data_IF_065333803941
#
_entry.id   IF_065333803941
#
_cell.length_a   1.000
_cell.length_b   1.000
_cell.length_c   1.000
_cell.angle_alpha   90.00
_cell.angle_beta   90.00
_cell.angle_gamma   90.00
#
_symmetry.space_group_name_H-M   'P 1'
#
loop_
_entity.id
_entity.type
_entity.pdbx_description
1 polymer ?
#
# COMPACT_ATOMS: atom_id res chain seq x y z
N UNK A 1 15.40 33.30 19.71
CA UNK A 1 14.49 32.20 19.60
C UNK A 1 15.74 30.76 19.04
N UNK A 2 16.53 30.94 17.97
CA UNK A 2 17.35 30.26 17.04
C UNK A 2 17.95 29.21 18.38
N UNK A 3 18.85 29.78 19.65
CA UNK A 3 19.36 29.03 20.49
C UNK A 3 18.83 27.69 21.08
N UNK A 4 17.55 27.84 21.05
CA UNK A 4 16.54 26.60 21.71
C UNK A 4 16.78 25.70 21.21
N UNK A 5 16.39 25.53 19.51
CA UNK A 5 16.37 24.54 18.64
C UNK A 5 18.01 23.88 18.31
N UNK A 6 18.50 24.82 18.13
CA UNK A 6 20.13 24.44 18.27
C UNK A 6 20.96 23.83 19.50
N UNK A 7 20.35 24.20 20.39
CA UNK A 7 20.83 23.52 21.94
C UNK A 7 20.00 22.24 22.33
N UNK A 8 18.91 21.71 21.65
CA UNK A 8 18.16 20.84 21.45
C UNK A 8 19.21 19.58 20.38
N UNK A 9 19.81 20.39 19.75
CA UNK A 9 20.41 19.50 18.90
C UNK A 9 22.11 19.08 18.95
N UNK A 10 22.67 19.82 19.72
CA UNK A 10 24.18 19.69 20.98
C UNK A 10 23.58 18.57 21.62
N UNK A 11 22.54 18.01 21.77
CA UNK A 11 22.61 16.88 22.50
C UNK A 11 23.58 15.39 21.75
N UNK A 12 24.36 15.62 23.15
CA UNK A 12 25.72 14.57 22.80
C UNK A 12 25.36 13.01 21.87
N UNK A 13 23.87 12.76 21.96
CA UNK A 13 23.19 11.48 22.12
C UNK A 13 23.17 11.73 19.91
N UNK A 14 23.02 12.81 19.38
CA UNK A 14 22.90 13.18 18.24
C UNK A 14 23.95 12.98 17.37
N UNK A 15 24.97 13.52 18.21
CA UNK A 15 26.84 13.71 17.53
C UNK A 15 27.30 12.26 17.62
N UNK A 16 26.50 11.14 19.07
CA UNK A 16 27.59 10.18 19.17
C UNK A 16 26.93 9.10 18.47
N UNK A 17 25.46 9.41 18.13
CA UNK A 17 24.55 8.01 17.66
C UNK A 17 23.81 8.37 16.44
N UNK A 18 23.75 9.30 15.63
CA UNK A 18 22.72 9.82 14.29
C UNK A 18 22.02 8.67 13.75
N UNK A 19 22.58 7.37 13.57
CA UNK A 19 22.06 6.19 12.72
C UNK A 19 21.25 5.57 13.99
N UNK A 20 21.75 5.52 15.05
CA UNK A 20 20.75 4.80 16.12
C UNK A 20 19.46 5.61 16.79
N UNK A 21 19.46 7.17 16.67
CA UNK A 21 18.12 8.03 16.58
C UNK A 21 17.32 7.76 15.30
N UNK A 22 17.48 8.07 14.27
CA UNK A 22 16.86 7.89 13.13
C UNK A 22 16.17 6.80 12.75
N UNK A 23 17.07 5.25 13.09
CA UNK A 23 16.19 4.05 13.42
C UNK A 23 15.19 4.29 14.23
N UNK A 24 15.66 4.71 15.98
CA UNK A 24 14.60 5.32 16.51
C UNK A 24 13.10 5.63 16.55
N UNK A 25 13.59 6.70 15.90
CA UNK A 25 12.51 7.76 14.77
C UNK A 25 11.79 6.92 13.88
N UNK A 26 12.14 6.60 12.98
CA UNK A 26 12.11 5.82 12.04
C UNK A 26 10.27 4.70 12.52
N UNK A 27 11.07 3.99 13.67
CA UNK A 27 10.43 2.95 14.48
C UNK A 27 9.24 3.35 15.23
N UNK A 28 9.42 4.81 16.08
CA UNK A 28 8.48 5.40 16.50
C UNK A 28 7.11 5.83 15.76
N UNK A 29 7.88 7.04 14.39
CA UNK A 29 6.47 7.05 13.48
C UNK A 29 5.90 5.80 12.46
N UNK A 30 7.09 4.95 12.65
CA UNK A 30 5.95 3.79 11.54
C UNK A 30 4.85 3.30 13.18
N UNK A 31 5.41 2.88 14.11
CA UNK A 31 4.55 2.86 15.05
C UNK A 31 3.22 3.50 15.41
N UNK A 32 3.61 4.80 15.46
CA UNK A 32 2.34 5.90 15.23
C UNK A 32 1.42 5.90 14.28
N UNK A 33 1.97 5.53 13.26
CA UNK A 33 1.41 5.18 11.52
C UNK A 33 0.44 4.06 11.50
N UNK A 34 1.60 2.96 12.07
CA UNK A 34 0.25 1.89 12.53
C UNK A 34 -0.55 1.97 13.34
N UNK A 35 -0.89 2.35 14.44
CA UNK A 35 -1.51 3.07 15.33
C UNK A 35 -3.20 3.69 14.97
N UNK A 36 -2.72 4.90 13.55
CA UNK A 36 -3.63 5.43 13.09
C UNK A 36 -4.07 4.69 11.90
N UNK A 37 -3.87 3.76 11.11
CA UNK A 37 -4.19 2.91 10.17
C UNK A 37 -5.16 1.46 10.82
N UNK A 38 -4.66 0.87 11.93
CA UNK A 38 -5.00 0.27 12.83
C UNK A 38 -6.47 0.58 13.61
N UNK A 39 -6.36 1.90 13.88
CA UNK A 39 -7.66 1.99 14.78
C UNK A 39 -8.29 2.99 14.00
N UNK A 40 -7.63 4.52 13.71
CA UNK A 40 -8.90 5.58 13.23
C UNK A 40 -9.14 4.88 11.65
N UNK A 41 -8.60 4.59 10.84
CA UNK A 41 -8.95 4.41 9.84
C UNK A 41 -9.93 2.98 9.38
N UNK A 42 -9.08 2.09 10.41
CA UNK A 42 -9.95 0.72 10.48
C UNK A 42 -11.36 1.30 11.29
N UNK A 43 -11.32 2.07 11.94
CA UNK A 43 -12.65 1.99 12.49
C UNK A 43 -13.66 3.07 12.28
N UNK A 44 -13.02 4.27 10.97
CA UNK A 44 -13.87 4.29 9.82
C UNK A 44 -14.63 3.70 9.22
N UNK A 45 -13.71 2.78 8.62
CA UNK A 45 -14.38 1.97 7.04
C UNK A 45 -14.58 0.70 7.21
N UNK A 46 -14.39 0.16 8.73
CA UNK A 46 -15.09 -1.02 9.06
C UNK A 46 -15.73 -1.33 10.06
N UNK A 47 -15.30 -0.22 10.79
CA UNK A 47 -16.30 -0.23 11.81
C UNK A 47 -15.57 -1.22 13.62
N UNK A 48 -14.40 -1.53 13.02
CA UNK A 48 -13.63 -2.61 13.77
C UNK A 48 -12.16 -2.58 13.90
N UNK A 49 -11.52 -2.39 14.84
CA UNK A 49 -10.10 -2.60 14.80
C UNK A 49 -9.62 -3.78 13.61
N UNK A 50 -8.47 -3.10 12.59
CA UNK A 50 -7.92 -4.23 11.82
C UNK A 50 -6.57 -3.96 11.84
N UNK A 51 -5.38 -4.72 12.33
CA UNK A 51 -4.28 -5.22 11.93
C UNK A 51 -3.91 -4.53 9.97
N UNK A 52 -3.54 -3.44 10.59
CA UNK A 52 -3.38 -2.34 9.22
C UNK A 52 -1.42 -2.34 8.83
N UNK A 53 -0.88 -3.09 7.36
CA UNK A 53 -0.20 -2.34 7.17
C UNK A 53 0.34 -3.27 6.05
N UNK A 54 1.83 -3.38 5.44
CA UNK A 54 2.80 -4.04 4.95
C UNK A 54 3.09 -5.32 5.66
N UNK A 55 3.47 -4.91 7.03
CA UNK A 55 4.56 -5.63 8.17
C UNK A 55 3.15 -6.54 8.82
N UNK A 56 4.03 -7.19 9.39
CA UNK A 56 2.97 -8.50 10.26
C UNK A 56 2.85 -7.66 11.78
N UNK A 57 4.18 -7.27 12.27
CA UNK A 57 4.53 -6.34 13.29
C UNK A 57 3.22 -5.10 13.64
N UNK A 58 3.44 -4.30 14.72
CA UNK A 58 2.83 -3.00 14.60
C UNK A 58 3.52 -1.82 14.39
N UNK A 59 4.43 -2.00 13.03
CA UNK A 59 4.91 -0.79 12.37
C UNK A 59 4.21 -0.70 10.81
N UNK A 60 4.14 0.94 10.27
CA UNK A 60 3.63 1.21 8.42
C UNK A 60 5.57 1.48 8.42
N UNK A 61 5.85 1.33 7.56
CA UNK A 61 7.39 1.90 7.17
C UNK A 61 7.12 2.71 6.54
N UNK A 62 5.89 3.22 5.59
CA UNK A 62 5.83 4.68 5.03
C UNK A 62 6.11 5.69 5.68
N UNK A 63 5.33 5.77 7.33
CA UNK A 63 4.99 6.77 8.13
C UNK A 63 6.80 6.83 8.84
N UNK A 64 7.77 5.66 8.92
CA UNK A 64 8.39 6.24 9.45
C UNK A 64 9.44 6.97 8.46
N UNK A 65 9.37 6.27 6.69
CA UNK A 65 9.98 6.51 5.48
C UNK A 65 9.87 7.94 5.53
N UNK A 66 8.93 8.46 5.11
CA UNK A 66 8.01 9.68 5.64
C UNK A 66 8.38 10.70 6.39
N UNK A 67 8.00 10.48 7.53
CA UNK A 67 8.82 11.20 9.04
C UNK A 67 10.39 11.82 8.77
N UNK A 68 11.17 10.36 9.06
CA UNK A 68 12.86 11.14 8.45
C UNK A 68 13.08 11.79 7.36
N UNK A 69 12.46 11.65 6.05
CA UNK A 69 12.47 12.03 5.04
C UNK A 69 12.06 13.63 4.81
N UNK A 70 11.07 14.14 5.90
CA UNK A 70 10.57 15.07 5.94
C UNK A 70 11.62 15.76 7.09
N UNK A 71 11.96 15.22 7.94
CA UNK A 71 12.56 15.80 9.34
C UNK A 71 14.12 16.14 8.40
N UNK A 72 14.86 15.69 8.08
CA UNK A 72 16.05 15.33 6.80
C UNK A 72 16.24 16.21 6.21
N UNK A 73 15.02 16.28 5.56
CA UNK A 73 15.17 17.53 4.14
C UNK A 73 14.50 18.82 4.67
N UNK A 74 13.50 18.85 5.42
CA UNK A 74 12.82 20.03 5.45
C UNK A 74 13.15 20.82 6.74
N UNK A 75 13.86 20.63 7.53
CA UNK A 75 14.32 20.90 9.21
C UNK A 75 14.76 22.30 9.09
N UNK A 76 15.25 22.56 7.85
CA UNK A 76 16.28 23.97 7.58
C UNK A 76 15.31 25.05 6.96
N UNK A 77 13.89 24.55 6.91
CA UNK A 77 13.15 25.39 5.92
C UNK A 77 12.30 25.78 7.03
N UNK A 78 12.96 27.94 7.73
CA UNK A 78 12.47 28.75 8.44
C UNK A 78 10.69 28.60 8.79
N UNK A 79 10.33 29.21 7.59
CA UNK A 79 8.99 29.20 7.20
C UNK A 79 8.07 28.31 7.28
N UNK A 80 6.74 28.32 8.24
CA UNK A 80 5.48 27.00 8.63
C UNK A 80 5.15 27.00 7.08
N UNK A 81 4.72 28.02 6.24
CA UNK A 81 4.23 27.88 5.11
C UNK A 81 4.45 27.20 3.89
N UNK A 82 5.92 27.58 3.76
CA UNK A 82 6.71 26.94 3.00
C UNK A 82 7.60 25.28 3.28
N UNK A 83 7.60 25.18 4.34
CA UNK A 83 7.60 23.67 5.08
C UNK A 83 6.35 22.81 4.56
N UNK A 84 5.47 23.76 5.27
CA UNK A 84 3.91 22.52 4.97
C UNK A 84 3.86 22.44 3.03
N UNK A 85 4.05 23.02 2.22
CA UNK A 85 4.27 23.38 1.06
C UNK A 85 5.00 21.74 0.51
N UNK A 86 6.42 22.16 1.07
CA UNK A 86 7.34 20.99 0.81
C UNK A 86 7.25 19.85 1.29
N UNK A 87 6.65 19.75 2.41
CA UNK A 87 6.21 18.47 3.48
C UNK A 87 5.17 18.00 2.28
N UNK A 88 4.30 18.39 1.96
CA UNK A 88 3.16 17.61 1.08
C UNK A 88 3.63 17.33 -0.23
N UNK A 89 4.49 18.34 -0.53
CA UNK A 89 5.52 17.30 -1.76
C UNK A 89 5.81 16.45 -1.81
N UNK A 90 7.07 16.81 -0.47
CA UNK A 90 7.85 15.25 -0.50
C UNK A 90 6.67 13.85 0.36
N UNK A 91 5.51 13.84 0.72
CA UNK A 91 4.81 13.56 1.02
C UNK A 91 4.28 12.47 -0.17
N UNK A 92 3.93 13.32 -0.66
CA UNK A 92 3.46 12.54 -2.25
C UNK A 92 3.88 11.99 -2.95
N UNK A 93 5.27 12.26 -3.12
CA UNK A 93 6.37 11.69 -3.58
C UNK A 93 6.53 10.15 -3.26
N UNK A 94 6.73 10.57 -1.86
CA UNK A 94 7.09 9.13 -1.59
C UNK A 94 5.80 8.20 -1.29
N UNK A 95 4.77 8.59 -0.71
CA UNK A 95 3.65 7.68 -0.96
C UNK A 95 3.08 7.06 -2.32
N UNK A 96 3.23 7.80 -3.61
CA UNK A 96 3.54 7.51 -4.97
C UNK A 96 4.30 6.28 -4.90
N UNK A 97 5.05 6.55 -4.68
CA UNK A 97 6.34 5.81 -4.67
C UNK A 97 6.26 4.27 -4.40
N UNK A 98 6.20 4.33 -3.04
CA UNK A 98 5.72 2.85 -2.20
C UNK A 98 4.27 2.29 -2.90
N UNK A 99 3.15 2.76 -3.19
CA UNK A 99 2.41 2.63 -3.64
C UNK A 99 2.84 1.68 -5.03
N UNK A 100 3.49 2.02 -6.05
CA UNK A 100 3.70 1.80 -6.89
C UNK A 100 4.77 0.55 -6.79
N UNK A 101 5.66 0.68 -5.66
CA UNK A 101 6.14 -0.54 -5.37
C UNK A 101 6.09 -1.48 -5.48
N UNK A 102 5.07 -1.44 -3.98
CA UNK A 102 4.02 -2.32 -3.43
C UNK A 102 3.33 -3.11 -4.65
N UNK A 103 2.29 -2.46 -5.42
CA UNK A 103 1.80 -2.94 -6.32
C UNK A 103 2.37 -3.85 -7.39
N UNK A 104 3.49 -3.43 -7.49
CA UNK A 104 4.56 -4.64 -8.12
C UNK A 104 5.17 -5.56 -7.25
N UNK A 105 5.44 -5.64 -6.44
CA UNK A 105 5.89 -6.43 -5.25
C UNK A 105 4.83 -7.61 -4.86
N UNK A 106 3.74 -7.05 -4.68
CA UNK A 106 2.52 -7.95 -3.70
C UNK A 106 0.94 -8.10 -5.05
N UNK A 107 1.35 -7.32 -6.12
CA UNK A 107 0.16 -7.56 -6.83
C UNK A 107 -1.43 -7.19 -6.46
N UNK A 108 -0.61 -6.16 -4.75
CA UNK A 108 -1.97 -5.74 -4.40
C UNK A 108 -2.34 -4.17 -4.15
N UNK A 109 -2.94 -3.43 -4.13
CA UNK A 109 -3.37 -2.30 -4.41
C UNK A 109 -3.56 -1.95 -2.86
N UNK A 110 -2.72 -1.27 -2.18
CA UNK A 110 -3.02 -0.94 -0.25
C UNK A 110 -3.74 -0.32 -0.37
N UNK A 111 -4.04 0.91 -0.50
CA UNK A 111 -4.94 2.08 -0.84
C UNK A 111 -5.32 2.66 -2.22
N UNK A 112 -6.85 3.30 -2.08
CA UNK A 112 -7.07 3.90 -3.96
C UNK A 112 -7.59 5.13 -3.70
N UNK A 113 -7.45 6.02 -4.05
CA UNK A 113 -7.75 7.57 -3.94
C UNK A 113 -8.43 7.46 -5.23
N UNK A 114 -8.80 6.74 -6.17
CA UNK A 114 -9.54 7.09 -7.33
C UNK A 114 -11.07 7.82 -7.47
N UNK A 115 -11.75 7.36 -6.22
CA UNK A 115 -12.91 7.99 -5.98
C UNK A 115 -12.93 9.53 -5.35
N UNK A 116 -11.98 10.34 -4.85
CA UNK A 116 -11.63 11.13 -4.53
C UNK A 116 -10.99 12.51 -5.89
N UNK A 117 -11.39 13.51 -5.38
CA UNK A 117 -10.85 14.64 -6.31
C UNK A 117 -9.30 15.06 -6.24
N UNK A 118 -9.03 15.27 -7.88
CA UNK A 118 -7.71 15.71 -7.54
C UNK A 118 -6.81 14.85 -7.11
N UNK A 119 -7.11 13.57 -7.82
CA UNK A 119 -6.06 12.33 -7.34
C UNK A 119 -5.12 12.13 -8.64
N UNK A 120 -4.08 11.42 -8.51
CA UNK A 120 -3.47 10.79 -9.46
C UNK A 120 -3.19 9.40 -9.33
N UNK A 121 -3.41 9.12 -10.95
CA UNK A 121 -3.83 7.20 -10.57
C UNK A 121 -4.52 7.00 -9.31
N UNK A 122 -5.25 7.47 -8.62
CA UNK A 122 -5.48 6.31 -7.30
C UNK A 122 -4.44 6.10 -5.98
N UNK A 123 -3.18 6.74 -6.71
CA UNK A 123 -2.35 6.99 -5.55
C UNK A 123 -1.98 7.98 -4.96
N UNK A 124 -1.85 9.10 -5.00
CA UNK A 124 -2.12 10.13 -4.14
C UNK A 124 -3.31 10.91 -4.67
N UNK A 125 -3.97 11.96 -3.87
CA UNK A 125 -4.71 13.11 -3.74
C UNK A 125 -4.44 14.11 -2.76
N UNK A 126 -5.24 15.78 -3.04
CA UNK A 126 -4.96 16.61 -2.60
C UNK A 126 -5.07 16.70 -1.29
N UNK A 127 -6.40 16.38 -0.73
CA UNK A 127 -6.87 16.02 0.83
C UNK A 127 -5.86 15.21 1.32
N UNK A 128 -5.18 14.18 1.36
CA UNK A 128 -4.05 13.33 1.74
C UNK A 128 -2.76 13.80 1.73
N UNK A 129 -2.77 14.70 0.68
CA UNK A 129 -1.42 15.28 0.43
C UNK A 129 -1.09 16.34 1.66
N UNK A 130 -2.39 17.25 1.77
CA UNK A 130 -2.41 18.17 2.79
C UNK A 130 -2.44 18.05 4.49
N UNK A 131 -3.13 16.37 4.52
CA UNK A 131 -2.99 16.07 5.77
C UNK A 131 -1.55 15.79 6.13
N UNK A 132 -0.93 14.81 5.30
CA UNK A 132 0.46 14.43 5.17
C UNK A 132 1.80 15.55 5.86
N UNK A 133 1.39 16.53 4.73
CA UNK A 133 1.63 17.70 4.97
C UNK A 133 2.15 18.60 6.56
N UNK A 134 0.86 18.55 7.22
CA UNK A 134 0.61 18.80 8.10
C UNK A 134 1.05 18.37 9.35
N UNK A 135 0.79 16.72 9.01
CA UNK A 135 1.43 15.46 10.10
C UNK A 135 3.52 16.18 10.35
N UNK A 136 3.65 16.02 8.82
CA UNK A 136 4.85 16.44 8.90
C UNK A 136 5.54 17.58 9.13
N UNK A 137 4.50 18.62 9.04
CA UNK A 137 5.15 19.87 9.96
C UNK A 137 5.16 19.90 11.29
N UNK A 138 4.28 19.30 12.04
CA UNK A 138 4.00 18.54 12.85
C UNK A 138 5.57 18.12 14.05
N UNK A 139 5.78 16.70 13.11
CA UNK A 139 7.25 16.19 13.29
C UNK A 139 8.08 17.27 13.31
N UNK A 140 8.43 17.95 12.29
CA UNK A 140 9.32 18.78 11.90
C UNK A 140 9.71 20.03 13.31
N UNK A 141 8.62 20.20 13.59
CA UNK A 141 8.54 21.25 14.86
C UNK A 141 8.20 21.02 16.27
N UNK A 142 7.89 19.92 16.32
CA UNK A 142 7.64 19.69 17.61
C UNK A 142 7.86 18.55 18.09
N UNK A 143 7.61 16.85 16.98
CA UNK A 143 7.84 15.50 17.53
C UNK A 143 9.04 15.42 17.72
N UNK A 144 9.64 15.27 16.70
CA UNK A 144 11.30 14.88 16.46
C UNK A 144 12.52 15.80 17.40
N UNK A 145 12.24 16.73 17.30
CA UNK A 145 12.97 17.56 18.43
C UNK A 145 12.48 17.36 19.98
N UNK A 146 11.34 16.85 20.33
CA UNK A 146 11.25 16.32 21.84
C UNK A 146 11.98 14.63 21.77
N UNK A 147 11.61 14.17 20.69
CA UNK A 147 11.98 12.88 20.91
C UNK A 147 13.54 12.55 20.76
N UNK A 148 14.04 13.49 19.81
CA UNK A 148 15.65 13.45 19.72
C UNK A 148 16.27 14.01 21.56
N UNK A 149 15.26 15.41 22.13
CA UNK A 149 15.96 15.86 23.37
C UNK A 149 15.52 14.53 24.73
N UNK A 150 14.52 13.56 24.31
CA UNK A 150 14.30 12.87 25.25
C UNK A 150 15.30 11.65 25.05
N UNK A 151 16.27 10.97 24.00
CA UNK A 151 16.79 9.92 23.26
C UNK A 151 18.27 10.92 23.89
N UNK A 152 18.46 12.15 23.83
CA UNK A 152 19.99 13.24 24.31
C UNK A 152 19.83 12.52 26.37
N UNK A 153 18.76 12.14 26.79
CA UNK A 153 18.99 12.48 28.29
C UNK A 153 19.29 11.02 28.86
N UNK A 154 19.17 9.39 27.81
CA UNK A 154 19.63 8.42 27.54
C UNK A 154 21.37 7.75 27.36
N UNK A 155 21.50 7.18 27.83
CA UNK A 155 23.19 6.66 28.08
C UNK A 155 23.26 6.16 26.81
N UNK A 156 24.02 6.48 25.76
CA UNK A 156 24.58 6.40 24.76
C UNK A 156 24.41 4.81 24.40
N UNK A 157 24.91 3.82 25.22
CA UNK A 157 24.62 2.73 25.18
C UNK A 157 23.40 2.20 24.88
N UNK A 158 22.94 2.88 25.93
CA UNK A 158 21.41 2.15 25.62
C UNK A 158 20.59 2.19 24.36
N UNK A 159 20.69 3.86 24.10
CA UNK A 159 20.44 4.10 22.35
C UNK A 159 20.73 3.47 21.74
N UNK A 160 21.62 2.65 21.64
CA UNK A 160 22.72 2.16 20.44
C UNK A 160 21.96 0.41 20.30
N UNK A 161 21.72 -0.15 21.58
CA UNK A 161 21.36 -1.40 21.95
C UNK A 161 19.95 -1.69 21.40
N UNK A 162 18.83 -0.30 21.85
CA UNK A 162 17.40 -0.31 21.58
C UNK A 162 17.07 0.02 20.36
N UNK A 163 18.55 1.05 19.41
CA UNK A 163 18.35 1.13 18.26
C UNK A 163 18.58 -0.28 17.56
N UNK A 164 19.67 -0.87 17.78
CA UNK A 164 19.73 -2.22 17.21
C UNK A 164 18.81 -3.38 17.34
N UNK A 165 18.31 -3.76 18.10
CA UNK A 165 17.00 -4.69 18.94
C UNK A 165 15.86 -4.19 18.00
N UNK A 166 15.44 -3.24 17.96
CA UNK A 166 14.62 -2.29 17.40
C UNK A 166 14.90 -2.85 15.79
N UNK A 167 16.19 -2.52 14.75
CA UNK A 167 16.52 -2.66 13.46
C UNK A 167 16.35 -4.18 13.21
N UNK A 168 16.91 -5.14 14.11
CA UNK A 168 16.83 -6.45 14.02
C UNK A 168 15.14 -6.93 13.70
N UNK A 169 14.48 -6.56 14.73
CA UNK A 169 13.08 -7.18 14.80
C UNK A 169 12.66 -6.19 13.72
N UNK A 170 12.46 -5.20 12.85
CA UNK A 170 12.36 -4.99 11.79
C UNK A 170 12.77 -5.61 10.55
N UNK A 171 13.79 -5.94 10.49
CA UNK A 171 14.20 -7.02 9.42
C UNK A 171 13.62 -8.02 9.43
N UNK A 172 13.45 -8.34 10.83
CA UNK A 172 13.37 -10.18 10.85
C UNK A 172 11.91 -9.93 10.20
N UNK A 173 10.73 -9.22 11.11
CA UNK A 173 9.46 -8.64 10.36
C UNK A 173 9.51 -8.41 8.96
N UNK A 174 9.87 -7.67 8.45
CA UNK A 174 9.69 -7.22 6.88
C UNK A 174 10.14 -8.33 6.43
N UNK A 175 11.33 -9.52 6.41
CA UNK A 175 11.30 -10.77 5.88
C UNK A 175 10.27 -11.96 5.84
N UNK A 176 9.75 -12.09 7.34
CA UNK A 176 8.39 -12.77 7.54
C UNK A 176 7.17 -12.21 6.77
N UNK A 177 7.31 -11.11 6.57
CA UNK A 177 5.77 -10.23 5.91
C UNK A 177 6.02 -10.38 4.34
N UNK A 178 7.36 -10.14 3.85
CA UNK A 178 7.28 -9.86 2.48
C UNK A 178 7.32 -11.67 1.99
N UNK A 179 7.71 -13.03 2.69
CA UNK A 179 7.49 -14.34 2.03
C UNK A 179 5.99 -14.42 2.56
N UNK A 180 5.18 -14.15 3.42
CA UNK A 180 3.77 -14.51 3.54
C UNK A 180 3.21 -13.72 2.46
N UNK A 181 3.43 -12.52 2.01
CA UNK A 181 2.48 -11.68 1.16
C UNK A 181 3.42 -12.69 -0.30
N UNK A 182 4.50 -13.32 -0.62
CA UNK A 182 4.41 -14.07 -1.71
C UNK A 182 3.99 -15.18 -1.60
N UNK A 183 3.37 -15.91 -0.91
CA UNK A 183 2.79 -17.04 -0.76
C UNK A 183 1.48 -17.02 -0.75
N UNK A 184 0.91 -15.91 -0.48
CA UNK A 184 -0.48 -15.66 -0.85
C UNK A 184 -0.63 -14.98 -1.87
N UNK A 185 0.02 -14.32 -2.64
CA UNK A 185 0.58 -14.16 -4.57
C UNK A 185 0.33 -15.59 -5.38
N UNK A 186 1.05 -15.90 -4.79
CA UNK A 186 1.34 -17.58 -5.44
C UNK A 186 -0.07 -18.61 -5.16
N UNK A 187 -0.66 -18.65 -3.89
CA UNK A 187 -1.83 -18.83 -3.76
C UNK A 187 -3.03 -18.75 -4.59
N UNK A 188 -3.14 -17.12 -4.97
CA UNK A 188 -4.22 -16.52 -5.35
C UNK A 188 -3.92 -16.51 -6.65
N UNK A 189 -2.79 -16.61 -7.72
CA UNK A 189 -2.51 -17.00 -9.00
C UNK A 189 -2.80 -18.62 -9.17
N UNK A 190 -2.58 -19.40 -8.54
CA UNK A 190 -3.13 -20.59 -8.81
C UNK A 190 -4.64 -20.79 -8.63
N UNK A 191 -5.24 -20.81 -7.71
CA UNK A 191 -6.88 -20.52 -7.34
C UNK A 191 -7.75 -19.96 -8.73
N UNK A 192 -6.84 -18.64 -9.51
CA UNK A 192 -7.43 -18.01 -10.61
C UNK A 192 -7.23 -18.98 -11.74
N UNK A 193 -5.76 -19.67 -12.01
CA UNK A 193 -5.67 -20.92 -12.48
C UNK A 193 -6.67 -21.95 -12.93
N UNK A 194 -6.68 -22.28 -11.90
CA UNK A 194 -7.80 -23.49 -11.48
C UNK A 194 -9.34 -23.04 -11.63
N UNK A 195 -9.14 -21.88 -11.65
CA UNK A 195 -11.12 -21.20 -11.54
C UNK A 195 -11.00 -20.95 -13.00
N UNK A 196 -9.89 -20.33 -13.67
CA UNK A 196 -10.07 -19.97 -15.52
C UNK A 196 -10.30 -21.58 -16.23
N UNK A 197 -9.63 -23.03 -15.72
CA UNK A 197 -9.67 -23.91 -16.47
C UNK A 197 -11.03 -24.76 -16.11
N UNK A 198 -11.47 -24.37 -14.97
CA UNK A 198 -12.89 -25.08 -14.62
C UNK A 198 -14.01 -24.08 -15.54
N UNK A 199 -13.92 -22.80 -15.90
CA UNK A 199 -14.76 -22.40 -16.40
C UNK A 199 -14.52 -22.72 -17.82
N UNK A 200 -13.41 -22.54 -18.57
CA UNK A 200 -12.92 -23.42 -19.97
C UNK A 200 -13.77 -24.65 -20.10
N UNK A 201 -13.59 -25.68 -19.14
CA UNK A 201 -13.95 -26.82 -19.35
C UNK A 201 -15.92 -26.77 -19.30
N UNK A 202 -16.13 -25.72 -18.38
CA UNK A 202 -17.43 -25.79 -18.33
C UNK A 202 -18.55 -25.38 -19.95
N UNK A 203 -17.63 -24.44 -20.08
CA UNK A 203 -17.76 -23.83 -21.56
C UNK A 203 -17.61 -24.30 -22.53
N UNK A 204 -16.77 -25.17 -22.35
CA UNK A 204 -16.32 -26.51 -23.63
C UNK A 204 -17.20 -27.47 -23.48
N UNK A 205 -17.72 -28.25 -22.22
CA UNK A 205 -19.10 -29.11 -22.06
C UNK A 205 -20.16 -28.28 -22.24
N UNK A 206 -20.61 -27.30 -22.44
CA UNK A 206 -21.94 -26.30 -22.48
C UNK A 206 -21.88 -26.35 -23.99
N UNK A 207 -20.84 -26.25 -24.82
CA UNK A 207 -20.52 -25.79 -26.28
C UNK A 207 -21.06 -27.47 -27.18
N UNK A 208 -20.23 -28.61 -26.58
CA UNK A 208 -20.53 -29.46 -27.08
C UNK A 208 -22.14 -30.30 -26.61
N UNK A 209 -22.73 -29.91 -25.79
CA UNK A 209 -24.20 -30.24 -25.41
C UNK A 209 -24.65 -29.43 -26.51
N UNK A 210 -24.48 -28.10 -27.04
CA UNK A 210 -25.55 -27.77 -27.18
C UNK A 210 -25.05 -27.51 -28.83
N UNK A 211 -23.98 -28.23 -29.57
CA UNK A 211 -23.73 -28.98 -30.66
C UNK A 211 -24.45 -30.29 -31.25
N UNK A 212 -24.60 -31.13 -29.91
CA UNK A 212 -25.14 -32.28 -30.20
C UNK A 212 -26.91 -31.56 -29.96
N UNK A 213 -27.26 -31.09 -29.58
CA UNK A 213 -28.91 -30.42 -29.67
C UNK A 213 -29.28 -29.47 -31.19
N UNK A 214 -28.20 -29.47 -32.20
CA UNK A 214 -28.05 -29.28 -33.30
C UNK A 214 -28.19 -30.26 -34.46
N UNK A 215 -29.84 -30.14 -34.70
CA UNK A 215 -30.57 -31.28 -35.30
C UNK A 215 -29.66 -31.60 -36.84
N UNK A 216 -29.39 -32.61 -37.58
CA UNK A 216 -28.39 -32.65 -38.45
C UNK A 216 -28.80 -31.92 -39.58
N UNK A 217 -30.08 -31.80 -39.84
CA UNK A 217 -30.51 -31.05 -41.39
C UNK A 217 -30.49 -29.75 -40.56
N UNK A 218 -30.08 -29.38 -39.55
CA UNK A 218 -29.34 -27.99 -39.32
C UNK A 218 -27.85 -27.32 -39.75
N UNK A 219 -27.07 -28.51 -39.50
CA UNK A 219 -25.87 -28.89 -39.83
C UNK A 219 -25.48 -28.41 -41.94
N UNK A 220 -26.23 -29.14 -42.45
CA UNK A 220 -26.39 -29.59 -43.60
C UNK A 220 -26.76 -27.19 -44.31
N UNK A 221 -27.31 -26.93 -43.70
CA UNK A 221 -27.88 -25.80 -44.33
C UNK A 221 -26.90 -24.68 -43.82
N UNK A 222 -25.58 -25.05 -42.73
CA UNK A 222 -24.34 -24.37 -42.10
C UNK A 222 -23.29 -24.23 -42.83
N UNK A 223 -23.28 -25.30 -43.43
CA UNK A 223 -22.21 -25.86 -44.48
C UNK A 223 -22.21 -25.13 -45.92
N UNK A 224 -23.39 -24.30 -45.99
CA UNK A 224 -23.49 -23.65 -47.24
C UNK A 224 -22.85 -22.18 -46.71
N UNK A 225 -23.00 -22.11 -44.94
CA UNK A 225 -22.87 -20.25 -44.89
C UNK A 225 -21.45 -20.41 -43.89
N UNK A 226 -20.04 -20.02 -44.31
CA UNK A 226 -18.95 -19.67 -44.12
C UNK A 226 -18.46 -18.36 -42.72
N UNK A 227 -19.82 -18.44 -42.74
CA UNK A 227 -20.38 -16.87 -42.01
C UNK A 227 -20.24 -16.84 -40.67
N UNK A 228 -20.85 -18.49 -40.23
CA UNK A 228 -22.06 -18.39 -39.13
C UNK A 228 -20.44 -18.92 -37.83
N UNK A 229 -19.82 -19.85 -38.39
CA UNK A 229 -18.84 -20.34 -37.32
C UNK A 229 -18.39 -19.02 -36.76
N UNK A 230 -17.62 -18.35 -37.69
CA UNK A 230 -16.91 -17.17 -37.09
C UNK A 230 -17.71 -16.07 -36.04
N UNK A 231 -18.71 -16.29 -36.35
CA UNK A 231 -20.32 -15.39 -35.38
C UNK A 231 -20.54 -15.98 -34.08
N UNK A 232 -19.99 -17.40 -34.31
CA UNK A 232 -20.35 -18.18 -32.78
C UNK A 232 -19.27 -18.05 -32.33
N UNK A 233 -17.81 -17.92 -32.60
CA UNK A 233 -16.71 -18.38 -31.67
C UNK A 233 -16.35 -16.63 -31.34
N UNK A 234 -16.69 -15.66 -31.95
CA UNK A 234 -16.90 -14.19 -31.63
C UNK A 234 -17.60 -13.82 -30.40
N UNK A 235 -18.92 -14.51 -30.32
CA UNK A 235 -19.86 -14.43 -29.33
C UNK A 235 -19.68 -15.55 -27.97
N UNK A 236 -18.84 -16.30 -28.05
CA UNK A 236 -18.31 -17.37 -27.18
C UNK A 236 -17.16 -16.45 -26.75
N UNK A 237 -16.21 -15.72 -27.48
CA UNK A 237 -15.05 -15.29 -27.17
C UNK A 237 -15.87 -13.94 -26.19
N UNK A 238 -16.49 -13.47 -26.45
CA UNK A 238 -17.23 -12.08 -25.83
C UNK A 238 -17.86 -12.34 -24.44
N UNK A 239 -18.89 -13.79 -24.71
CA UNK A 239 -19.73 -14.14 -23.06
C UNK A 239 -18.21 -14.90 -22.29
N UNK A 240 -16.82 -15.20 -22.79
CA UNK A 240 -15.54 -15.69 -22.03
C UNK A 240 -15.19 -14.44 -21.23
N UNK A 241 -14.78 -13.30 -22.26
CA UNK A 241 -14.66 -11.96 -21.24
C UNK A 241 -15.47 -11.55 -20.84
N UNK A 242 -16.93 -11.36 -21.01
CA UNK A 242 -17.95 -11.01 -20.05
C UNK A 242 -17.83 -11.90 -18.91
N UNK A 243 -17.88 -13.16 -18.80
CA UNK A 243 -17.59 -14.04 -17.95
C UNK A 243 -16.88 -13.24 -17.07
N UNK A 244 -15.29 -13.81 -17.52
CA UNK A 244 -14.06 -13.10 -16.62
C UNK A 244 -14.04 -12.08 -16.38
N UNK A 245 -14.94 -10.51 -16.74
CA UNK A 245 -15.12 -9.33 -16.53
C UNK A 245 -16.29 -9.71 -15.35
N UNK A 246 -17.14 -10.27 -14.93
CA UNK A 246 -17.92 -9.91 -14.11
C UNK A 246 -17.18 -11.03 -13.10
N UNK A 247 -16.54 -12.10 -13.00
CA UNK A 247 -15.40 -12.90 -11.97
C UNK A 247 -14.34 -11.66 -11.53
N UNK A 248 -14.04 -11.24 -12.58
CA UNK A 248 -12.28 -10.09 -11.78
C UNK A 248 -13.45 -8.77 -11.25
N UNK A 249 -15.03 -8.36 -11.17
CA UNK A 249 -15.75 -7.52 -10.67
C UNK A 249 -16.18 -8.16 -9.32
N UNK A 250 -16.53 -9.42 -9.47
CA UNK A 250 -16.86 -10.33 -8.03
C UNK A 250 -15.62 -10.91 -7.24
N UNK A 251 -14.44 -11.42 -7.89
CA UNK A 251 -13.15 -11.48 -6.79
C UNK A 251 -12.44 -10.08 -7.13
N UNK A 252 -12.46 -8.96 -7.46
CA UNK A 252 -11.80 -8.18 -6.79
C UNK A 252 -11.91 -7.92 -5.30
N UNK A 253 -10.85 -8.29 -5.08
CA UNK A 253 -10.57 -8.00 -3.08
C UNK A 253 -11.12 -6.61 -3.14
N UNK A 254 -11.76 -6.59 -2.33
CA UNK A 254 -12.07 -5.27 -1.52
C UNK A 254 -11.04 -4.50 -1.79
N UNK A 255 -11.02 -3.86 -2.19
CA UNK A 255 -9.80 -2.64 -2.06
C UNK A 255 -10.59 -1.95 -0.72
N UNK A 256 -9.14 -1.99 0.00
CA UNK A 256 -9.22 -1.75 1.44
C UNK A 256 -9.75 -0.51 2.19
N UNK A 257 -10.18 0.45 1.18
CA UNK A 257 -10.82 1.41 1.25
C UNK A 257 -11.77 1.88 0.00
N UNK A 258 -13.31 1.03 0.13
CA UNK A 258 -13.83 1.98 -0.54
C UNK A 258 -15.45 1.45 0.28
N UNK A 259 -16.17 2.65 0.52
CA UNK A 259 -17.16 3.08 0.85
C UNK A 259 -17.46 3.24 2.35
N UNK A 260 -17.38 4.19 2.62
CA UNK A 260 -18.14 5.41 3.63
C UNK A 260 -18.15 6.66 3.61
#
# INVERSE_FOLDING_TARGET
METAIDMAFDGATLVACPLSALVLSFAFYGFCGWVWESTVCAMLNHGRFANSGFLLGPCCPIYGAGGIACWLLLRGIPDASSQFVAAALVCSVIEYSVGVLLEKTTGARFWDYSHLPFNLHGRICLYWACAFGLGALCICRLVEPALLGLLGHLPVLIVRLAAFIVAVAMMVDAVCSLASWRRLSDQLERVRADLADRINESLADASDSMLERIPDSAIDSVAQTHIRGRAVNAWLAELGDAALDALREKTSMPTFISDG
#
